data_IF_313934470026
#
_entry.id   IF_313934470026
#
_cell.length_a   1.000
_cell.length_b   1.000
_cell.length_c   1.000
_cell.angle_alpha   90.00
_cell.angle_beta   90.00
_cell.angle_gamma   90.00
#
_symmetry.space_group_name_H-M   'P 1'
#
loop_
_entity.id
_entity.type
_entity.pdbx_description
1 polymer ?
#
# COMPACT_ATOMS: atom_id res chain seq x y z
N UNK A 1 19.66 -1.38 -10.29
CA UNK A 1 18.98 -1.12 -11.20
C UNK A 1 18.00 0.07 -10.54
N UNK A 2 18.39 1.55 -10.88
CA UNK A 2 17.43 2.69 -10.67
C UNK A 2 15.89 2.70 -11.02
N UNK A 3 15.12 2.62 -11.11
CA UNK A 3 13.95 2.52 -12.04
C UNK A 3 13.38 4.34 -12.24
N UNK A 4 13.58 4.84 -12.81
CA UNK A 4 13.42 6.41 -13.02
C UNK A 4 11.77 6.41 -13.46
N UNK A 5 10.99 6.71 -12.67
CA UNK A 5 9.33 7.52 -13.05
C UNK A 5 9.13 8.81 -13.35
N UNK A 6 8.87 8.91 -14.87
CA UNK A 6 8.37 10.04 -15.42
C UNK A 6 6.96 10.39 -14.30
N UNK A 7 6.73 11.19 -13.73
CA UNK A 7 5.15 11.64 -13.23
C UNK A 7 4.53 12.83 -14.17
N UNK A 8 4.01 12.17 -14.99
CA UNK A 8 2.64 13.14 -15.63
C UNK A 8 1.73 13.30 -14.81
N UNK A 9 1.35 14.80 -14.54
CA UNK A 9 0.37 15.28 -13.76
C UNK A 9 -0.76 14.91 -14.56
N UNK A 10 -1.66 13.63 -14.41
CA UNK A 10 -2.65 13.13 -14.99
C UNK A 10 -4.07 13.67 -14.14
N UNK A 11 -4.84 14.53 -14.88
CA UNK A 11 -6.31 14.88 -14.56
C UNK A 11 -6.90 13.17 -15.14
N UNK A 12 -7.53 13.12 -13.47
CA UNK A 12 -8.60 12.08 -14.11
C UNK A 12 -10.45 12.82 -13.55
N UNK A 13 -11.36 12.56 -13.90
CA UNK A 13 -12.76 13.01 -13.97
C UNK A 13 -13.14 11.63 -12.63
N UNK A 14 -12.77 12.69 -11.47
CA UNK A 14 -13.60 11.42 -10.55
C UNK A 14 -14.97 11.18 -10.59
N UNK A 15 -15.12 9.93 -11.05
CA UNK A 15 -16.24 9.25 -11.46
C UNK A 15 -16.25 8.35 -10.05
N UNK A 16 -17.49 7.75 -9.89
CA UNK A 16 -18.16 7.30 -8.45
C UNK A 16 -16.82 5.69 -8.45
N UNK A 17 -17.09 5.42 -9.61
CA UNK A 17 -16.20 4.39 -10.04
C UNK A 17 -14.92 4.16 -9.80
N UNK A 18 -14.43 5.26 -10.31
CA UNK A 18 -12.92 5.50 -9.76
C UNK A 18 -12.48 5.36 -8.23
N UNK A 19 -13.43 6.65 -7.68
CA UNK A 19 -13.43 6.68 -6.52
C UNK A 19 -13.58 5.26 -5.57
N UNK A 20 -14.54 4.54 -6.04
CA UNK A 20 -14.50 3.20 -5.02
C UNK A 20 -13.24 2.34 -5.37
N UNK A 21 -12.77 1.97 -6.29
CA UNK A 21 -11.76 1.55 -6.57
C UNK A 21 -10.59 2.10 -6.03
N UNK A 22 -10.24 3.25 -5.59
CA UNK A 22 -9.26 3.79 -4.80
C UNK A 22 -9.66 3.98 -3.96
N UNK A 23 -10.22 3.55 -3.15
CA UNK A 23 -10.88 3.19 -1.79
C UNK A 23 -10.85 1.28 -1.22
N UNK A 24 -11.51 1.13 -2.32
CA UNK A 24 -11.04 -0.75 -2.31
C UNK A 24 -9.43 -0.70 -2.24
N UNK A 25 -8.68 -0.10 -3.53
CA UNK A 25 -7.01 -0.74 -3.08
C UNK A 25 -7.08 -0.22 -2.26
N UNK A 26 -6.78 1.05 -1.48
CA UNK A 26 -6.69 1.65 0.06
C UNK A 26 -6.56 0.65 1.04
N UNK A 27 -7.97 -0.16 0.92
CA UNK A 27 -8.67 -0.99 1.96
C UNK A 27 -7.88 -2.42 1.84
N UNK A 28 -7.61 -2.99 0.10
CA UNK A 28 -6.50 -4.09 0.28
C UNK A 28 -5.13 -3.77 0.93
N UNK A 29 -4.41 -2.48 0.74
CA UNK A 29 -2.90 -2.06 1.26
C UNK A 29 -3.36 -2.50 3.00
N UNK A 30 -4.01 -1.71 3.52
CA UNK A 30 -4.48 -1.88 4.99
C UNK A 30 -5.01 -3.56 5.37
N UNK A 31 -5.69 -3.81 4.66
CA UNK A 31 -5.76 -5.38 4.70
C UNK A 31 -4.74 -6.19 5.15
N UNK A 32 -3.59 -6.03 3.82
CA UNK A 32 -2.41 -6.45 3.98
C UNK A 32 -1.35 -6.10 5.26
N UNK A 33 -1.49 -4.47 4.99
CA UNK A 33 -0.66 -4.51 6.72
C UNK A 33 -0.96 -4.92 8.18
N UNK A 34 -2.86 -4.78 8.10
CA UNK A 34 -3.00 -5.88 9.03
C UNK A 34 -2.03 -7.35 9.01
N UNK A 35 -2.62 -8.18 8.25
CA UNK A 35 -1.86 -9.45 8.21
C UNK A 35 -0.73 -9.27 8.48
N UNK A 36 0.39 -8.81 7.97
CA UNK A 36 1.68 -8.67 8.05
C UNK A 36 1.95 -8.43 9.85
N UNK A 37 1.18 -7.53 9.79
CA UNK A 37 1.53 -7.06 11.86
C UNK A 37 1.15 -8.29 12.85
N UNK A 38 0.11 -9.60 12.42
CA UNK A 38 -0.57 -10.30 12.93
C UNK A 38 0.39 -11.56 12.97
N UNK A 39 0.99 -11.81 11.69
CA UNK A 39 1.73 -13.06 11.19
C UNK A 39 2.90 -12.69 11.59
N UNK A 40 3.82 -11.64 11.79
CA UNK A 40 5.36 -11.30 11.24
C UNK A 40 5.83 -12.01 9.96
N UNK A 41 5.34 -11.80 8.76
CA UNK A 41 5.21 -12.22 7.79
C UNK A 41 6.31 -11.27 7.22
N UNK A 42 7.47 -11.58 7.02
CA UNK A 42 8.63 -10.97 6.47
C UNK A 42 8.95 -10.70 5.16
N UNK A 43 8.72 -11.30 3.85
CA UNK A 43 8.82 -11.36 2.81
C UNK A 43 7.74 -10.89 1.78
N UNK A 44 7.95 -10.51 0.66
CA UNK A 44 6.91 -9.94 -0.27
C UNK A 44 5.97 -11.55 -0.93
N UNK A 45 6.96 -12.15 -0.70
CA UNK A 45 6.04 -13.89 -1.42
C UNK A 45 5.42 -14.47 -0.23
N UNK A 46 5.87 -14.31 0.99
CA UNK A 46 5.25 -14.57 2.25
C UNK A 46 4.15 -14.35 2.21
N UNK A 47 3.89 -13.07 2.35
CA UNK A 47 2.43 -11.87 2.52
C UNK A 47 1.57 -12.57 1.39
N UNK A 48 2.22 -12.41 0.10
CA UNK A 48 0.92 -12.99 -1.43
C UNK A 48 0.19 -13.97 -0.47
N UNK A 49 1.14 -15.47 -0.06
CA UNK A 49 0.17 -16.65 -0.41
C UNK A 49 -0.48 -16.53 1.51
N UNK A 50 -0.18 -15.59 2.35
CA UNK A 50 -1.11 -15.51 3.43
C UNK A 50 -2.19 -14.94 2.99
N UNK A 51 -2.20 -13.65 2.73
CA UNK A 51 -3.38 -13.10 1.56
C UNK A 51 -4.23 -13.21 1.18
N UNK A 52 -3.73 -13.88 0.07
CA UNK A 52 -4.30 -14.72 -1.11
C UNK A 52 -6.00 -15.26 -1.21
N UNK A 53 -6.06 -15.93 -0.60
CA UNK A 53 -7.61 -16.98 -0.43
C UNK A 53 -8.58 -15.73 0.26
N UNK A 54 -8.32 -15.29 1.73
CA UNK A 54 -9.13 -14.22 2.02
C UNK A 54 -8.99 -13.12 1.51
N UNK A 55 -8.16 -12.49 0.25
CA UNK A 55 -8.04 -11.64 -0.48
C UNK A 55 -9.11 -11.34 -1.70
N UNK A 56 -9.24 -12.42 -1.95
CA UNK A 56 -9.87 -13.09 -3.44
C UNK A 56 -11.55 -13.08 -3.02
N UNK A 57 -11.51 -13.66 -1.65
CA UNK A 57 -12.99 -13.43 -1.05
C UNK A 57 -13.61 -12.26 -0.74
N UNK A 58 -12.96 -11.29 -0.68
CA UNK A 58 -13.11 -10.24 -0.19
C UNK A 58 -13.44 -9.03 -1.53
N UNK A 59 -12.98 -9.35 -2.31
CA UNK A 59 -12.56 -8.39 -3.70
C UNK A 59 -12.86 -9.03 -4.89
N UNK A 60 -13.50 -8.59 -5.79
CA UNK A 60 -13.79 -9.36 -7.30
C UNK A 60 -13.00 -8.53 -8.10
N UNK A 61 -11.71 -8.26 -8.12
CA UNK A 61 -10.67 -7.55 -9.10
C UNK A 61 -9.94 -8.73 -9.18
N UNK A 62 -9.04 -8.43 -10.47
CA UNK A 62 -7.56 -8.92 -11.24
C UNK A 62 -6.63 -9.15 -9.55
N UNK A 63 -6.40 -10.47 -10.09
CA UNK A 63 -4.82 -10.90 -9.04
C UNK A 63 -3.60 -9.54 -9.25
N UNK A 64 -3.56 -9.01 -10.51
CA UNK A 64 -2.95 -8.20 -10.49
C UNK A 64 -3.01 -7.13 -8.94
N UNK A 65 -4.34 -6.72 -8.15
CA UNK A 65 -4.60 -5.48 -7.32
C UNK A 65 -4.09 -6.60 -6.27
N UNK A 66 -4.11 -7.61 -6.27
CA UNK A 66 -3.15 -8.61 -4.77
C UNK A 66 -1.94 -8.34 -4.66
N UNK A 67 -1.40 -8.53 -5.85
CA UNK A 67 0.23 -8.13 -5.92
C UNK A 67 0.80 -7.10 -5.57
N UNK A 68 0.39 -6.22 -6.32
CA UNK A 68 -0.10 -4.54 -6.09
C UNK A 68 -0.19 -4.06 -4.77
N UNK A 69 -1.17 -4.46 -3.72
CA UNK A 69 -1.30 -3.97 -2.73
C UNK A 69 -0.52 -4.60 -1.81
N UNK A 70 -0.03 -5.94 -2.05
CA UNK A 70 0.76 -6.26 -1.13
C UNK A 70 2.79 -5.67 -1.09
N UNK A 71 2.37 -5.11 -2.45
CA UNK A 71 4.31 -4.78 -2.91
C UNK A 71 4.33 -3.16 -2.08
N UNK A 72 2.87 -2.79 -2.22
CA UNK A 72 2.92 -1.61 -1.51
C UNK A 72 3.05 -1.55 0.36
N UNK A 73 2.44 -2.50 0.83
CA UNK A 73 2.30 -3.08 1.70
C UNK A 73 3.60 -3.13 2.75
N UNK A 74 4.27 -4.10 1.81
CA UNK A 74 5.61 -4.28 2.27
C UNK A 74 6.86 -2.78 2.43
N UNK A 75 6.13 -2.19 0.98
CA UNK A 75 7.36 -0.91 1.40
C UNK A 75 7.02 -0.14 2.17
N UNK A 76 5.79 0.14 2.57
CA UNK A 76 5.22 0.73 3.65
C UNK A 76 5.36 0.16 4.95
N UNK A 77 5.77 -0.60 5.19
CA UNK A 77 6.37 -1.48 6.19
C UNK A 77 7.92 -0.75 6.61
N UNK A 78 8.45 -1.72 5.49
CA UNK A 78 9.91 -1.44 5.74
C UNK A 78 10.10 -0.02 5.96
N UNK A 79 9.71 1.42 5.40
CA UNK A 79 9.77 2.78 5.53
C UNK A 79 9.15 2.95 7.14
N UNK A 80 7.92 2.43 7.52
CA UNK A 80 7.57 2.49 9.09
C UNK A 80 8.92 2.38 9.66
N UNK A 81 9.92 0.96 9.82
CA UNK A 81 10.39 0.14 10.85
C UNK A 81 11.87 1.07 10.44
N UNK A 82 12.08 2.33 9.60
CA UNK A 82 13.15 2.57 9.44
C UNK A 82 12.68 4.36 9.65
N UNK A 83 11.38 4.98 9.98
CA UNK A 83 11.37 5.79 10.68
C UNK A 83 11.19 5.39 11.97
N UNK A 84 10.40 4.64 12.61
CA UNK A 84 10.25 3.81 13.75
C UNK A 84 11.55 4.08 14.80
N UNK A 85 13.07 3.67 13.82
CA UNK A 85 14.32 3.93 14.26
C UNK A 85 15.00 4.97 14.75
N UNK A 86 14.43 5.75 13.67
CA UNK A 86 14.33 7.41 14.06
C UNK A 86 13.76 8.00 14.76
N UNK A 87 13.12 7.39 15.92
CA UNK A 87 12.07 7.85 16.80
C UNK A 87 11.21 9.11 16.15
N UNK A 88 10.84 9.30 15.02
CA UNK A 88 9.83 10.26 14.14
C UNK A 88 8.49 9.86 14.01
N UNK A 89 8.32 8.48 14.31
CA UNK A 89 7.03 7.68 14.23
C UNK A 89 6.13 8.48 15.08
N UNK A 90 4.86 9.43 14.73
CA UNK A 90 3.87 9.62 15.65
C UNK A 90 3.03 8.49 15.68
N UNK A 91 2.86 7.32 14.93
CA UNK A 91 1.75 6.50 15.16
C UNK A 91 2.51 4.92 15.42
N UNK A 92 1.57 4.21 16.15
CA UNK A 92 2.30 3.07 16.20
C UNK A 92 2.07 2.21 15.04
N UNK A 93 1.52 2.44 14.04
CA UNK A 93 1.36 1.21 13.13
C UNK A 93 1.43 1.84 11.64
N UNK A 94 1.74 1.50 10.84
CA UNK A 94 1.77 2.04 9.15
C UNK A 94 -0.04 1.93 9.00
N UNK A 95 -0.67 3.36 8.31
CA UNK A 95 -1.85 2.80 7.55
C UNK A 95 -2.35 3.59 6.10
N UNK A 96 -2.28 3.11 5.32
CA UNK A 96 -2.78 3.63 4.15
C UNK A 96 -3.77 4.50 4.24
N UNK A 97 -3.65 6.14 4.45
CA UNK A 97 -4.70 7.11 4.69
C UNK A 97 -5.16 7.43 3.21
N UNK A 98 -4.09 7.70 2.18
CA UNK A 98 -4.56 8.23 1.07
C UNK A 98 -5.04 7.37 0.16
N UNK A 99 -6.31 7.69 -0.74
CA UNK A 99 -6.61 7.16 -1.62
C UNK A 99 -5.43 6.79 -2.74
N UNK A 100 -5.27 7.96 -3.28
CA UNK A 100 -3.65 7.99 -4.03
C UNK A 100 -2.30 7.61 -3.31
N UNK A 101 -1.21 7.12 -3.69
CA UNK A 101 -0.13 7.86 -3.11
C UNK A 101 -0.11 8.67 -3.99
N UNK A 102 -0.14 10.06 -3.29
CA UNK A 102 0.82 11.35 -4.44
C UNK A 102 2.17 10.91 -4.19
N UNK A 103 2.32 10.16 -5.15
CA UNK A 103 3.80 9.83 -5.83
C UNK A 103 4.20 11.38 -5.16
N UNK A 104 4.36 12.06 -4.51
CA UNK A 104 5.54 12.88 -4.28
C UNK A 104 6.99 12.56 -4.46
N UNK A 105 7.76 13.28 -5.52
CA UNK A 105 8.72 13.60 -5.54
C UNK A 105 9.27 13.07 -4.40
N UNK A 106 10.03 13.23 -3.89
CA UNK A 106 11.04 13.77 -2.78
C UNK A 106 10.99 15.39 -2.10
N UNK A 107 10.00 15.11 -1.52
CA UNK A 107 10.04 16.79 -0.95
C UNK A 107 9.60 16.44 0.90
N UNK A 108 10.26 16.92 1.21
CA UNK A 108 10.08 16.87 2.90
C UNK A 108 9.28 18.38 2.84
N UNK A 109 8.35 18.12 3.60
CA UNK A 109 7.21 18.91 4.22
C UNK A 109 7.66 18.73 5.35
N UNK A 110 8.63 19.67 5.95
CA UNK A 110 8.98 20.68 7.36
C UNK A 110 7.51 21.09 8.39
#
# INVERSE_FOLDING_TARGET
MIEITLSVPFGYEASDEIRKLLEDFRDMVNFCIGKVLRNNATSFAELRKLVYGEWKQKWDYSTHFCHSSCRVATSMLKSFRRLKRKGITKSDKPVARKLFHAIRPLACQV
#
